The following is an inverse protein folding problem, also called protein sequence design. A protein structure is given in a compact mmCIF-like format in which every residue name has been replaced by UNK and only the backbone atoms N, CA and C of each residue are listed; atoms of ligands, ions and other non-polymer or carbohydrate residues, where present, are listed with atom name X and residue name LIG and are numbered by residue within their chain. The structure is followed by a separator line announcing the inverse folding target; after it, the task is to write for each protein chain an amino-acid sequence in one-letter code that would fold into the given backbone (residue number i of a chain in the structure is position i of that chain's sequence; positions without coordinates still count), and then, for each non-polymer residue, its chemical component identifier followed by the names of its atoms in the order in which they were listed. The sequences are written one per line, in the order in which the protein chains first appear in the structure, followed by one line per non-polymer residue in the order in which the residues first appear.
data_IF_967017988587
#
_entry.id   IF_967017988587
#
_cell.length_a   1.000
_cell.length_b   1.000
_cell.length_c   1.000
_cell.angle_alpha   90.00
_cell.angle_beta   90.00
_cell.angle_gamma   90.00
#
_symmetry.space_group_name_H-M   'P 1'
#
loop_
_entity.id
_entity.type
_entity.pdbx_description
1 polymer ?
#
# COMPACT_ATOMS: atom_id res chain seq x y z
N UNK A 1 -11.36 -19.82 -9.43
CA UNK A 1 -13.05 -19.40 -9.91
C UNK A 1 -12.81 -18.53 -11.25
N UNK A 2 -13.74 -18.78 -12.36
CA UNK A 2 -13.95 -18.03 -13.93
C UNK A 2 -13.96 -16.43 -13.51
N UNK A 3 -12.85 -15.97 -14.16
CA UNK A 3 -12.32 -14.44 -13.86
C UNK A 3 -13.72 -13.58 -14.19
N UNK A 4 -14.31 -12.78 -13.51
CA UNK A 4 -15.48 -11.67 -13.31
C UNK A 4 -14.67 -10.63 -13.71
N UNK A 5 -15.89 -9.78 -14.62
CA UNK A 5 -15.61 -8.34 -14.56
C UNK A 5 -15.66 -7.45 -13.73
N UNK A 6 -15.03 -6.68 -12.84
CA UNK A 6 -15.42 -6.51 -11.74
C UNK A 6 -14.85 -5.05 -11.32
N UNK A 7 -15.47 -3.86 -11.07
CA UNK A 7 -15.16 -2.31 -10.30
C UNK A 7 -14.13 -3.19 -9.11
N UNK A 8 -13.32 -1.76 -9.38
CA UNK A 8 -11.89 -1.94 -7.97
C UNK A 8 -12.60 -1.80 -6.59
N UNK A 9 -13.14 -0.69 -6.54
CA UNK A 9 -14.05 -0.52 -5.21
C UNK A 9 -15.09 -1.68 -5.10
N UNK A 10 -15.92 -2.36 -5.62
CA UNK A 10 -16.48 -3.72 -5.56
C UNK A 10 -15.63 -4.90 -5.09
N UNK A 11 -14.65 -5.17 -6.02
CA UNK A 11 -13.66 -5.86 -5.95
C UNK A 11 -12.63 -6.65 -4.47
N UNK A 12 -12.57 -4.81 -3.96
CA UNK A 12 -11.96 -4.70 -2.36
C UNK A 12 -12.96 -5.30 -1.27
N UNK A 13 -14.14 -4.59 -1.59
CA UNK A 13 -15.49 -5.04 -0.72
C UNK A 13 -15.86 -6.77 -0.44
N UNK A 14 -15.72 -7.29 -1.90
CA UNK A 14 -15.66 -9.02 -1.66
C UNK A 14 -14.75 -9.47 -1.32
N UNK A 15 -13.58 -8.78 -2.04
CA UNK A 15 -12.52 -9.64 -1.50
C UNK A 15 -12.54 -9.65 0.44
N UNK A 16 -12.72 -8.29 0.88
CA UNK A 16 -12.65 -8.07 2.45
C UNK A 16 -14.06 -9.46 3.21
N UNK A 17 -14.96 -9.30 2.61
CA UNK A 17 -16.25 -10.29 2.73
C UNK A 17 -15.17 -11.73 2.92
N UNK A 18 -15.30 -12.18 1.64
CA UNK A 18 -14.55 -13.16 1.22
C UNK A 18 -13.01 -13.61 2.49
N UNK A 19 -12.59 -12.63 2.81
CA UNK A 19 -11.36 -12.99 3.59
C UNK A 19 -12.21 -12.96 5.00
N UNK A 20 -13.42 -13.85 6.11
CA UNK A 20 -13.53 -13.28 6.59
C UNK A 20 -14.02 -12.60 7.44
N UNK A 21 -13.86 -11.07 6.85
CA UNK A 21 -14.65 -9.29 7.28
C UNK A 21 -15.81 -9.72 7.86
N UNK A 22 -16.38 -9.66 9.75
CA UNK A 22 -17.26 -10.02 10.37
C UNK A 22 -18.05 -8.49 10.41
N UNK A 23 -17.47 -7.43 10.60
CA UNK A 23 -17.57 -6.14 10.04
C UNK A 23 -17.41 -5.20 9.84
N UNK A 24 -18.38 -4.34 9.83
CA UNK A 24 -18.07 -3.06 8.44
C UNK A 24 -18.58 -1.55 9.06
N UNK A 25 -17.93 -0.52 9.69
CA UNK A 25 -18.52 0.69 9.93
C UNK A 25 -18.10 1.56 8.68
N UNK A 26 -18.65 2.40 8.23
CA UNK A 26 -18.60 3.29 7.60
C UNK A 26 -18.87 4.76 7.27
N UNK A 27 -18.86 5.64 6.74
CA UNK A 27 -19.40 6.79 6.35
C UNK A 27 -19.23 7.07 4.82
N UNK A 28 -20.39 7.27 4.19
CA UNK A 28 -20.54 7.56 2.97
C UNK A 28 -19.17 8.26 1.94
N UNK A 29 -18.39 8.19 1.08
CA UNK A 29 -17.66 9.51 0.75
C UNK A 29 -17.30 8.80 -0.50
N UNK A 30 -16.77 10.18 -0.97
CA UNK A 30 -16.46 9.83 -2.62
C UNK A 30 -15.00 9.62 -3.11
N UNK A 31 -14.32 9.12 -3.23
CA UNK A 31 -14.85 7.72 -4.67
C UNK A 31 -15.14 6.64 -4.13
N UNK A 32 -14.66 6.37 -2.79
CA UNK A 32 -15.18 4.95 -2.17
C UNK A 32 -16.52 4.13 -2.20
N UNK A 33 -17.73 5.06 -2.86
CA UNK A 33 -19.13 5.06 -2.30
C UNK A 33 -19.37 3.53 -2.95
N UNK A 34 -19.20 3.05 -4.02
CA UNK A 34 -19.59 1.70 -4.45
C UNK A 34 -18.81 0.48 -3.76
N UNK A 35 -17.82 0.52 -2.80
CA UNK A 35 -17.19 -0.19 -1.45
C UNK A 35 -18.50 -0.11 -0.63
N UNK A 36 -18.54 1.15 0.18
CA UNK A 36 -19.84 0.70 1.14
C UNK A 36 -21.23 0.74 0.44
N UNK A 37 -21.63 0.42 -0.71
CA UNK A 37 -22.75 0.15 -1.35
C UNK A 37 -22.51 -1.48 -1.27
N UNK A 38 -21.67 -2.05 -1.35
CA UNK A 38 -21.76 -3.33 -1.54
C UNK A 38 -21.59 -4.04 -0.12
N UNK A 39 -20.94 -3.76 0.69
CA UNK A 39 -21.09 -4.12 2.16
C UNK A 39 -22.40 -4.03 2.20
N UNK A 40 -23.23 -2.62 2.63
CA UNK A 40 -24.29 -2.49 2.98
C UNK A 40 -25.09 -3.40 2.64
N UNK A 41 -25.36 -4.31 0.95
CA UNK A 41 -26.35 -4.91 0.92
C UNK A 41 -25.42 -6.39 1.19
N UNK A 42 -24.50 -7.00 1.10
CA UNK A 42 -23.28 -8.17 1.41
C UNK A 42 -23.32 -8.72 2.37
N UNK A 43 -22.84 -7.84 3.53
CA UNK A 43 -23.47 -7.82 4.64
C UNK A 43 -24.04 -8.15 5.32
N UNK A 44 -25.42 -7.76 5.14
CA UNK A 44 -26.74 -8.05 6.15
C UNK A 44 -27.30 -9.86 4.94
N UNK A 45 -27.11 -9.78 3.65
CA UNK A 45 -27.31 -11.03 2.65
C UNK A 45 -26.54 -12.10 3.51
N UNK A 46 -25.15 -12.06 4.17
CA UNK A 46 -24.46 -13.14 4.74
C UNK A 46 -24.37 -13.02 6.41
N UNK A 47 -25.33 -12.42 7.28
CA UNK A 47 -26.10 -12.36 8.86
C UNK A 47 -24.59 -11.95 8.93
N UNK A 48 -23.93 -10.98 8.50
CA UNK A 48 -22.55 -10.12 9.39
C UNK A 48 -23.21 -8.47 9.58
N UNK A 49 -22.23 -7.85 10.40
CA UNK A 49 -22.28 -6.44 10.77
C UNK A 49 -21.99 -5.53 9.96
N UNK A 50 -22.65 -4.94 9.27
CA UNK A 50 -23.09 -3.76 8.67
C UNK A 50 -23.67 -2.33 9.62
N UNK A 51 -23.15 -1.37 9.66
CA UNK A 51 -23.53 -0.27 10.11
C UNK A 51 -23.23 0.69 9.35
N UNK A 52 -23.27 2.12 9.19
CA UNK A 52 -23.79 3.65 8.48
C UNK A 52 -23.22 4.35 9.67
N UNK A 53 -21.95 4.08 9.55
CA UNK A 53 -21.82 5.74 11.07
C UNK A 53 -22.24 7.21 10.96
N UNK A 54 -22.27 7.93 11.86
CA UNK A 54 -22.80 9.61 11.52
C UNK A 54 -22.07 10.07 11.32
N UNK A 55 -20.42 9.82 11.04
CA UNK A 55 -19.28 10.65 10.69
C UNK A 55 -18.29 9.39 10.79
N UNK A 56 -16.94 9.60 10.02
CA UNK A 56 -15.69 8.69 10.33
C UNK A 56 -15.51 8.34 11.38
N UNK A 57 -15.32 9.53 12.29
CA UNK A 57 -14.65 9.48 14.18
C UNK A 57 -15.38 8.33 14.76
N UNK A 58 -16.99 8.57 14.81
CA UNK A 58 -17.96 7.39 15.26
C UNK A 58 -17.70 5.74 14.31
N UNK A 59 -17.17 5.89 12.73
CA UNK A 59 -16.98 4.50 12.26
C UNK A 59 -15.80 3.94 12.82
N UNK A 60 -14.58 4.99 13.09
CA UNK A 60 -13.14 4.29 13.58
C UNK A 60 -13.43 4.13 15.32
N UNK A 61 -14.70 4.40 15.82
CA UNK A 61 -14.53 3.93 17.38
C UNK A 61 -15.35 2.76 17.41
N UNK A 62 -15.94 2.51 16.51
CA UNK A 62 -16.81 1.15 16.02
C UNK A 62 -16.21 0.53 15.56
N UNK A 63 -14.96 0.26 14.73
CA UNK A 63 -14.09 -0.55 14.29
C UNK A 63 -13.46 -1.03 15.63
N UNK A 64 -12.61 -0.43 16.26
CA UNK A 64 -11.87 -0.29 17.49
C UNK A 64 -12.87 -1.18 18.64
N UNK A 65 -13.86 -0.94 18.66
CA UNK A 65 -14.79 -2.07 19.71
C UNK A 65 -15.35 -2.96 19.09
N UNK A 66 -15.33 -3.49 17.86
CA UNK A 66 -15.59 -4.52 17.27
C UNK A 66 -14.17 -5.31 16.89
N UNK A 67 -12.93 -4.35 16.84
CA UNK A 67 -11.91 -5.32 17.44
C UNK A 67 -11.14 -5.99 18.73
N UNK A 68 -11.90 -5.04 19.07
CA UNK A 68 -12.12 -5.71 20.85
C UNK A 68 -12.07 -7.10 21.18
N UNK A 69 -13.12 -6.60 20.91
CA UNK A 69 -14.11 -8.15 20.81
C UNK A 69 -13.65 -9.59 20.10
N UNK A 70 -12.32 -9.29 19.44
CA UNK A 70 -12.04 -10.68 18.76
C UNK A 70 -12.62 -10.69 16.63
N UNK A 71 -13.77 -9.56 16.61
CA UNK A 71 -14.05 -10.05 15.29
C UNK A 71 -12.68 -9.40 14.77
N UNK A 72 -12.83 -10.28 12.54
CA UNK A 72 -12.10 -8.68 11.82
C UNK A 72 -12.83 -8.23 11.04
N UNK A 73 -11.96 -6.83 11.29
CA UNK A 73 -12.66 -5.43 10.88
C UNK A 73 -12.01 -4.79 9.99
N UNK A 74 -13.13 -4.20 9.19
CA UNK A 74 -12.92 -3.06 8.18
C UNK A 74 -13.69 -1.51 8.38
N UNK A 75 -13.34 -0.45 7.77
CA UNK A 75 -13.54 0.86 7.53
C UNK A 75 -12.65 0.64 6.08
N UNK A 76 -13.88 2.07 5.56
CA UNK A 76 -13.07 2.53 4.08
C UNK A 76 -13.63 3.48 4.09
N UNK A 77 -12.67 4.44 3.61
CA UNK A 77 -13.24 5.96 3.32
C UNK A 77 -11.94 6.52 2.03
N UNK A 78 -11.63 8.06 2.33
CA UNK A 78 -10.60 8.59 1.13
C UNK A 78 -10.53 9.91 2.02
N UNK A 79 -9.62 10.28 1.86
CA UNK A 79 -8.84 11.47 1.90
C UNK A 79 -9.32 12.17 3.17
N UNK A 80 -10.24 13.28 3.27
CA UNK A 80 -10.40 13.67 4.51
C UNK A 80 -11.27 13.00 5.29
N UNK A 81 -11.46 11.62 5.20
CA UNK A 81 -12.26 11.56 6.57
C UNK A 81 -11.19 10.34 6.57
N UNK A 82 -10.21 9.74 6.14
CA UNK A 82 -9.18 9.11 6.69
C UNK A 82 -8.30 10.40 7.74
N UNK A 83 -8.17 11.77 7.82
CA UNK A 83 -7.78 12.65 8.32
C UNK A 83 -9.00 12.56 9.42
N UNK A 84 -9.65 12.39 9.71
CA UNK A 84 -10.69 12.24 10.94
C UNK A 84 -10.33 11.01 11.84
N UNK A 85 -10.04 10.05 11.24
CA UNK A 85 -9.75 8.88 11.87
C UNK A 85 -8.76 8.94 12.62
N UNK A 86 -7.62 9.16 12.26
CA UNK A 86 -6.44 9.73 12.76
C UNK A 86 -6.45 9.28 14.21
N UNK A 87 -6.89 10.16 15.09
CA UNK A 87 -6.71 9.59 16.58
C UNK A 87 -7.13 8.13 16.75
N UNK A 88 -8.20 7.80 16.25
CA UNK A 88 -8.46 6.15 16.49
C UNK A 88 -7.34 5.13 15.77
N UNK A 89 -7.12 5.85 14.84
CA UNK A 89 -5.87 4.82 14.08
C UNK A 89 -4.62 4.59 15.47
N UNK A 90 -4.24 5.69 16.25
CA UNK A 90 -3.63 5.63 17.18
C UNK A 90 -4.04 5.16 18.69
N UNK A 91 -4.94 4.70 19.50
CA UNK A 91 -5.92 4.00 19.92
C UNK A 91 -5.81 2.31 19.06
N UNK A 92 -6.39 2.23 18.05
CA UNK A 92 -5.74 0.56 17.77
C UNK A 92 -4.74 0.42 18.08
N UNK A 93 -3.76 1.08 17.30
CA UNK A 93 -1.96 0.63 17.50
C UNK A 93 -1.89 0.69 18.80
N UNK A 94 -2.69 1.69 19.94
CA UNK A 94 -1.78 1.15 21.55
C UNK A 94 -2.39 0.28 21.90
N UNK A 95 -3.61 -0.05 21.12
CA UNK A 95 -4.47 -1.54 22.10
C UNK A 95 -3.77 -2.79 21.51
N UNK A 96 -3.35 -2.88 20.39
CA UNK A 96 -2.52 -3.83 19.71
C UNK A 96 -3.82 -4.31 18.91
N UNK A 97 -4.85 -4.18 18.34
CA UNK A 97 -6.14 -5.03 17.95
C UNK A 97 -5.91 -4.64 16.56
N UNK A 98 -6.42 -6.01 15.89
CA UNK A 98 -6.36 -6.01 14.47
C UNK A 98 -7.38 -4.80 13.83
N UNK A 99 -7.30 -4.53 12.59
CA UNK A 99 -7.86 -3.48 11.83
C UNK A 99 -7.47 -3.39 10.32
N UNK A 100 -8.54 -3.82 9.58
CA UNK A 100 -7.87 -3.43 8.04
C UNK A 100 -8.88 -2.10 7.78
N UNK A 101 -8.20 -0.97 7.33
CA UNK A 101 -8.58 0.36 6.61
C UNK A 101 -7.91 0.40 5.10
N UNK A 102 -9.12 0.86 4.25
CA UNK A 102 -9.24 0.77 2.88
C UNK A 102 -8.88 2.35 2.71
N UNK A 103 -8.49 3.25 1.92
CA UNK A 103 -8.24 4.41 1.50
C UNK A 103 -8.28 4.40 0.25
N UNK A 104 -9.03 5.23 -0.68
CA UNK A 104 -9.43 5.69 -1.58
C UNK A 104 -9.26 7.17 -2.21
N UNK A 105 -7.89 6.74 -2.42
CA UNK A 105 -6.96 8.83 -2.14
C UNK A 105 -8.05 9.08 -3.82
N UNK A 106 -8.36 10.68 -2.90
CA UNK A 106 -8.19 11.52 -4.06
C UNK A 106 -7.51 12.85 -3.59
N UNK A 107 -7.72 13.92 -4.89
CA UNK A 107 -7.09 15.10 -4.95
C UNK A 107 -7.64 15.74 -3.72
N UNK A 108 -6.65 16.54 -2.82
CA UNK A 108 -7.05 17.86 -2.09
C UNK A 108 -5.51 18.50 -2.41
N UNK A 109 -5.54 19.43 -1.04
CA UNK A 109 -5.71 19.24 0.13
C UNK A 109 -7.20 20.54 0.62
N UNK A 110 -7.80 20.22 1.80
CA UNK A 110 -9.07 20.26 1.53
C UNK A 110 -10.41 19.51 1.51
N UNK A 111 -11.36 19.39 1.03
CA UNK A 111 -12.10 19.15 0.54
C UNK A 111 -11.59 18.09 -0.39
N UNK A 112 -10.85 19.31 -1.83
CA UNK A 112 -10.12 18.93 -2.70
C UNK A 112 -11.57 18.55 -3.43
N UNK A 113 -11.25 17.66 -4.26
CA UNK A 113 -12.15 17.06 -5.68
C UNK A 113 -12.53 15.80 -5.50
N UNK A 114 -13.13 14.83 -6.48
CA UNK A 114 -13.03 13.31 -6.13
C UNK A 114 -12.18 12.67 -7.20
N UNK A 115 -11.38 13.19 -7.85
CA UNK A 115 -10.15 12.98 -8.81
C UNK A 115 -9.10 11.75 -8.11
N UNK A 116 -8.39 10.93 -8.93
CA UNK A 116 -7.82 10.15 -8.33
C UNK A 116 -6.18 10.59 -7.59
N UNK A 117 -6.03 10.49 -7.04
CA UNK A 117 -4.50 11.08 -6.25
C UNK A 117 -3.70 9.83 -5.54
N UNK A 118 -2.32 10.33 -5.13
CA UNK A 118 -1.72 9.64 -4.37
C UNK A 118 -0.73 10.60 -3.26
N UNK A 119 -1.84 11.34 -2.58
CA UNK A 119 -1.29 12.52 -1.75
C UNK A 119 -1.66 12.08 -0.57
N UNK A 120 -1.98 10.91 -0.16
CA UNK A 120 -2.32 10.79 1.39
C UNK A 120 -1.24 9.94 1.24
N UNK A 121 -0.06 9.31 0.83
CA UNK A 121 1.35 8.58 1.15
C UNK A 121 1.87 8.92 2.32
N UNK A 122 2.31 10.41 2.74
CA UNK A 122 2.30 10.72 4.33
C UNK A 122 1.39 10.31 4.87
N UNK A 123 0.17 10.64 5.25
CA UNK A 123 -0.78 10.67 5.88
C UNK A 123 -0.84 9.15 6.40
N UNK A 124 -0.56 7.69 5.37
CA UNK A 124 -0.78 6.42 5.26
C UNK A 124 0.87 5.92 6.16
N UNK A 125 1.51 6.29 5.61
CA UNK A 125 3.33 5.89 5.74
C UNK A 125 3.89 6.31 7.11
N UNK A 126 3.71 7.82 7.35
CA UNK A 126 4.11 8.60 8.34
C UNK A 126 3.55 9.30 9.41
N UNK A 127 2.35 9.39 9.04
CA UNK A 127 1.48 10.13 10.16
C UNK A 127 -0.09 9.98 10.25
N UNK A 128 -0.15 8.57 10.62
CA UNK A 128 -1.54 7.97 10.43
C UNK A 128 -1.85 7.73 11.84
N UNK A 129 -1.23 9.04 12.69
CA UNK A 129 -2.24 9.48 14.46
C UNK A 129 -0.99 10.36 14.68
N UNK A 130 -1.09 10.11 15.90
CA UNK A 130 0.44 10.41 17.36
C UNK A 130 0.60 9.47 17.78
N UNK A 131 1.95 9.45 18.24
CA UNK A 131 2.63 7.85 18.69
C UNK A 131 3.41 7.44 17.70
N UNK A 132 4.65 6.60 18.18
CA UNK A 132 5.65 6.07 17.81
C UNK A 132 5.45 5.15 16.93
N UNK A 133 4.15 5.08 16.45
CA UNK A 133 3.83 3.70 15.32
C UNK A 133 3.53 3.97 13.72
N UNK A 134 3.65 2.49 12.96
CA UNK A 134 2.79 2.51 11.59
C UNK A 134 2.32 1.48 11.55
N UNK A 135 1.45 2.21 10.29
CA UNK A 135 0.40 0.53 9.96
C UNK A 135 1.04 -0.19 8.75
N UNK A 136 1.05 -1.34 8.55
CA UNK A 136 1.50 -1.90 7.09
C UNK A 136 0.84 -1.20 6.33
N UNK A 137 0.70 -0.96 5.23
CA UNK A 137 0.48 0.04 3.95
C UNK A 137 0.63 -0.44 2.24
N UNK A 138 -0.21 -0.81 1.66
CA UNK A 138 0.11 -1.72 0.69
C UNK A 138 -0.59 -1.09 -0.30
N UNK A 139 -0.30 -1.51 -1.24
CA UNK A 139 -1.02 -0.63 -2.69
C UNK A 139 -0.80 -1.36 -3.70
N UNK A 140 -1.83 -1.18 -4.28
CA UNK A 140 -2.66 -2.25 -5.21
C UNK A 140 -2.36 -1.42 -6.85
N UNK A 141 -1.59 -1.80 -7.83
CA UNK A 141 -1.54 -1.10 -8.65
C UNK A 141 -2.75 -1.72 -10.27
N UNK A 142 -3.95 -3.01 -9.56
CA UNK A 142 -4.97 -3.54 -10.65
C UNK A 142 -5.74 -4.17 -9.78
N UNK A 143 -7.08 -4.42 -10.56
CA UNK A 143 -7.86 -5.51 -9.66
C UNK A 143 -8.11 -6.56 -8.72
N UNK A 144 -6.94 -7.08 -9.48
CA UNK A 144 -6.80 -8.43 -8.73
C UNK A 144 -5.74 -7.94 -7.64
N UNK A 145 -4.60 -7.18 -7.56
CA UNK A 145 -3.97 -7.10 -6.60
C UNK A 145 -4.58 -6.41 -5.34
N UNK A 146 -5.89 -5.60 -5.74
CA UNK A 146 -6.72 -5.07 -4.65
C UNK A 146 -7.16 -5.89 -4.46
N UNK A 147 -7.71 -7.06 -4.59
CA UNK A 147 -8.28 -8.62 -4.17
C UNK A 147 -7.78 -8.90 -2.97
N UNK A 148 -6.38 -9.72 -3.93
CA UNK A 148 -5.58 -10.04 -3.41
C UNK A 148 -4.41 -9.46 -1.75
N UNK A 149 -4.29 -7.95 -1.85
CA UNK A 149 -3.94 -7.23 -0.91
C UNK A 149 -4.79 -7.26 0.07
N UNK A 150 -6.47 -6.75 -0.54
CA UNK A 150 -6.79 -7.05 1.29
C UNK A 150 -7.03 -8.13 1.35
N UNK A 151 -6.97 -9.50 0.85
CA UNK A 151 -6.99 -10.83 1.53
C UNK A 151 -5.86 -10.49 2.59
N UNK A 152 -4.60 -10.75 1.93
CA UNK A 152 -3.19 -10.31 2.88
C UNK A 152 -3.58 -9.33 4.00
N UNK A 153 -4.35 -8.40 3.78
CA UNK A 153 -4.35 -7.31 5.11
C UNK A 153 -4.88 -7.50 6.17
N UNK A 154 -5.95 -8.50 6.15
CA UNK A 154 -6.62 -8.88 7.06
C UNK A 154 -5.81 -10.35 8.33
N UNK A 155 -4.93 -11.01 7.39
CA UNK A 155 -4.16 -11.85 7.46
C UNK A 155 -2.78 -11.07 8.39
N UNK A 156 -2.38 -10.12 7.96
CA UNK A 156 -1.09 -9.78 8.29
C UNK A 156 -2.11 -8.63 9.76
N UNK A 157 -2.74 -8.32 9.57
CA UNK A 157 -3.72 -7.36 10.65
C UNK A 157 -3.58 -8.42 11.88
N UNK A 158 -4.33 -9.63 11.76
CA UNK A 158 -4.31 -10.92 12.66
C UNK A 158 -3.10 -11.41 13.35
N UNK A 159 -2.15 -11.22 12.51
CA UNK A 159 -0.77 -12.04 12.63
C UNK A 159 0.13 -11.09 13.70
N UNK A 160 0.03 -10.07 13.35
CA UNK A 160 0.61 -8.75 13.82
C UNK A 160 -0.51 -7.82 15.18
N UNK A 161 -1.29 -8.42 14.82
CA UNK A 161 -2.39 -7.37 15.89
C UNK A 161 -2.44 -5.73 15.93
N UNK A 162 -2.54 -5.54 14.41
CA UNK A 162 -2.02 -4.14 13.52
C UNK A 162 -3.28 -3.42 12.87
N UNK A 163 -3.24 -2.26 12.70
CA UNK A 163 -3.58 -1.33 11.59
C UNK A 163 -2.61 -2.21 9.66
N UNK A 164 -3.69 -2.42 9.54
CA UNK A 164 -3.49 -2.65 7.79
C UNK A 164 -3.68 -1.55 7.32
N UNK A 165 -3.62 -0.90 6.03
CA UNK A 165 -3.86 0.34 5.17
C UNK A 165 -3.76 -0.69 3.67
N UNK A 166 -5.01 -0.88 3.22
CA UNK A 166 -5.05 -0.72 1.48
C UNK A 166 -4.80 0.38 1.03
N UNK A 167 -4.20 1.37 0.54
CA UNK A 167 -4.79 2.69 -0.56
C UNK A 167 -4.37 2.03 -1.93
N UNK A 168 -5.60 2.42 -2.14
CA UNK A 168 -5.97 2.48 -3.53
C UNK A 168 -6.25 4.11 -4.07
N UNK A 169 -6.71 4.39 -4.99
CA UNK A 169 -6.36 5.79 -5.76
C UNK A 169 -8.36 5.90 -6.47
N UNK A 170 -8.76 6.91 -6.47
CA UNK A 170 -9.76 6.90 -7.24
C UNK A 170 -9.73 6.37 -8.76
N UNK A 171 -8.96 6.10 -9.63
CA UNK A 171 -8.47 5.33 -10.80
C UNK A 171 -8.42 3.87 -10.55
N UNK A 172 -7.97 3.50 -9.78
CA UNK A 172 -8.24 2.13 -9.28
C UNK A 172 -9.86 1.71 -9.10
N UNK A 173 -10.54 2.34 -8.28
CA UNK A 173 -11.17 2.16 -7.30
C UNK A 173 -12.50 2.22 -8.27
N UNK A 174 -12.21 2.90 -9.53
CA UNK A 174 -13.49 3.07 -10.55
C UNK A 174 -13.01 2.03 -11.71
N UNK A 175 -11.60 1.64 -11.78
CA UNK A 175 -11.69 0.79 -13.22
C UNK A 175 -12.43 -0.57 -12.77
N UNK A 176 -12.68 -1.45 -14.21
CA UNK A 176 -12.98 -2.47 -14.48
C UNK A 176 -12.25 -3.28 -14.88
N UNK A 177 -11.93 -4.44 -14.42
CA UNK A 177 -10.65 -5.60 -14.92
C UNK A 177 -11.26 -6.84 -14.90
N UNK A 178 -11.11 -7.80 -15.30
CA UNK A 178 -11.51 -9.17 -15.54
C UNK A 178 -10.17 -9.99 -14.08
N UNK A 179 -10.93 -10.27 -12.77
CA UNK A 179 -10.42 -10.34 -11.60
C UNK A 179 -11.14 -11.72 -10.82
N UNK A 180 -10.38 -12.65 -10.36
CA UNK A 180 -10.63 -13.60 -9.92
C UNK A 180 -10.74 -13.64 -8.24
N UNK A 181 -11.89 -13.98 -7.65
CA UNK A 181 -11.95 -13.76 -6.19
C UNK A 181 -11.66 -14.94 -5.24
N UNK A 182 -11.50 -15.01 -4.14
CA UNK A 182 -10.84 -15.95 -3.27
C UNK A 182 -12.03 -16.70 -3.08
N UNK A 183 -11.72 -18.11 -2.53
CA UNK A 183 -12.82 -18.94 -1.75
C UNK A 183 -13.59 -18.19 -0.68
N UNK A 184 -14.80 -18.11 -0.07
CA UNK A 184 -15.16 -17.54 1.16
C UNK A 184 -14.66 -18.59 1.94
N UNK A 185 -13.66 -17.09 3.33
CA UNK A 185 -13.46 -17.98 4.52
C UNK A 185 -14.30 -17.80 5.54
N UNK A 186 -14.74 -19.33 6.22
CA UNK A 186 -14.94 -19.16 7.20
C UNK A 186 -14.86 -18.43 8.33
N UNK A 187 -16.17 -17.95 8.76
CA UNK A 187 -16.22 -17.11 10.10
C UNK A 187 -15.69 -17.60 11.67
N UNK A 188 -14.34 -17.50 12.22
CA UNK A 188 -14.22 -17.85 13.10
C UNK A 188 -15.10 -18.33 14.51
N UNK A 189 -15.55 -19.62 14.74
CA UNK A 189 -16.43 -20.29 15.63
C UNK A 189 -15.61 -19.54 17.44
N UNK A 190 -14.56 -19.63 17.12
CA UNK A 190 -13.58 -19.16 18.45
C UNK A 190 -12.93 -17.52 18.28
N UNK A 191 -13.69 -16.80 19.82
CA UNK A 191 -12.48 -15.53 19.29
C UNK A 191 -10.94 -16.00 19.92
N UNK A 192 -10.29 -15.01 19.44
CA UNK A 192 -9.11 -14.65 19.80
C UNK A 192 -8.82 -14.19 21.63
N UNK A 193 -7.74 -15.37 22.21
CA UNK A 193 -8.02 -15.09 23.64
C UNK A 193 -7.34 -14.61 24.28
N UNK A 194 -7.41 -13.21 23.46
CA UNK A 194 -7.29 -11.86 23.73
C UNK A 194 -7.61 -10.93 24.04
N UNK A 195 -9.24 -11.26 23.90
CA UNK A 195 -10.52 -10.31 22.83
C UNK A 195 -11.53 -10.63 24.34
N UNK A 196 -11.91 -8.97 24.49
CA UNK A 196 -12.83 -9.07 25.16
C UNK A 196 -14.61 -9.82 25.16
N UNK A 197 -14.75 -10.71 25.75
CA UNK A 197 -15.80 -11.57 25.35
C UNK A 197 -16.13 -12.19 26.64
N UNK A 198 -16.29 -11.62 27.69
CA UNK A 198 -16.25 -12.13 29.41
C UNK A 198 -15.24 -12.74 29.24
N UNK A 199 -15.23 -13.03 30.93
CA UNK A 199 -13.90 -13.41 31.54
C UNK A 199 -14.30 -15.07 31.71
N UNK A 200 -15.98 -15.80 31.69
CA UNK A 200 -15.98 -17.04 32.24
C UNK A 200 -14.89 -17.37 33.51
N UNK A 201 -14.57 -18.72 33.25
CA UNK A 201 -13.82 -18.99 34.44
C UNK A 201 -11.61 -19.12 33.80
N UNK A 202 -11.81 -18.03 33.23
CA UNK A 202 -10.53 -17.20 32.64
C UNK A 202 -10.27 -16.18 33.33
N UNK A 203 -8.80 -15.71 33.21
CA UNK A 203 -8.47 -14.56 33.73
C UNK A 203 -8.66 -13.35 32.82
N UNK A 204 -9.27 -12.23 33.73
CA UNK A 204 -9.30 -10.86 32.50
C UNK A 204 -8.22 -10.53 31.59
N UNK A 205 -8.91 -10.23 30.31
CA UNK A 205 -8.03 -9.54 29.72
C UNK A 205 -8.38 -8.08 29.46
N UNK A 206 -7.50 -7.51 29.69
CA UNK A 206 -7.15 -5.90 29.69
C UNK A 206 -6.65 -5.23 28.28
N UNK A 207 -7.59 -4.56 27.76
CA UNK A 207 -7.25 -3.81 26.45
C UNK A 207 -6.90 -2.47 26.67
N UNK A 208 -6.34 -1.58 26.36
CA UNK A 208 -6.40 -0.59 26.53
C UNK A 208 -5.44 0.45 25.78
N UNK A 209 -5.53 1.42 25.43
CA UNK A 209 -4.54 3.03 24.90
C UNK A 209 -3.86 3.55 26.10
N UNK A 210 -4.39 3.87 27.19
CA UNK A 210 -3.94 4.72 27.96
C UNK A 210 -2.89 4.11 29.08
N UNK A 211 -1.70 4.42 29.57
CA UNK A 211 -1.09 4.40 30.39
C UNK A 211 0.09 5.40 31.10
N UNK A 212 -0.64 5.57 32.34
CA UNK A 212 -0.29 6.85 32.92
C UNK A 212 0.62 6.91 33.79
N UNK A 213 1.40 5.90 34.21
CA UNK A 213 2.73 6.10 34.36
C UNK A 213 3.92 5.65 33.01
N UNK A 214 4.66 6.88 33.14
CA UNK A 214 6.08 7.34 32.07
C UNK A 214 6.49 5.79 31.93
N UNK A 215 7.30 5.22 32.77
CA UNK A 215 8.06 3.75 32.68
C UNK A 215 7.26 2.58 31.75
N UNK A 216 5.90 2.59 32.14
CA UNK A 216 5.11 1.61 31.60
C UNK A 216 5.07 1.96 30.00
N UNK A 217 4.55 3.15 30.01
CA UNK A 217 4.50 3.60 28.54
C UNK A 217 5.73 3.46 27.96
N UNK A 218 6.53 3.84 28.39
CA UNK A 218 8.74 3.55 27.50
C UNK A 218 8.04 1.81 27.23
N UNK A 219 8.21 1.12 27.88
CA UNK A 219 8.18 -0.36 28.20
C UNK A 219 7.43 -1.02 27.03
N UNK A 220 6.00 -0.25 27.04
CA UNK A 220 5.03 -0.57 26.06
C UNK A 220 5.52 -0.21 24.45
N UNK A 221 6.11 0.59 24.34
CA UNK A 221 6.69 1.11 22.93
C UNK A 221 7.96 0.94 22.76
N UNK A 222 8.97 0.73 23.50
CA UNK A 222 9.88 -0.11 23.23
C UNK A 222 9.19 -1.96 22.31
N UNK A 223 8.59 -2.54 23.18
CA UNK A 223 8.40 -3.66 22.57
C UNK A 223 7.50 -3.51 21.38
N UNK A 224 6.82 -2.63 21.00
CA UNK A 224 6.22 -1.97 19.65
C UNK A 224 7.02 -1.65 18.70
N UNK A 225 8.24 -1.30 18.78
CA UNK A 225 9.29 -0.74 18.16
C UNK A 225 10.08 -2.26 17.65
N UNK A 226 10.10 -2.92 18.68
CA UNK A 226 10.36 -4.70 18.28
C UNK A 226 9.44 -5.04 17.11
N UNK A 227 8.18 -4.72 17.67
CA UNK A 227 7.13 -5.97 16.34
C UNK A 227 7.21 -5.14 15.10
N UNK A 228 7.48 -3.66 15.12
CA UNK A 228 7.70 -2.80 13.81
C UNK A 228 8.83 -3.17 13.16
N UNK A 229 9.87 -3.65 14.00
CA UNK A 229 11.00 -3.97 13.18
C UNK A 229 11.01 -5.53 13.08
N UNK A 230 10.38 -6.38 13.13
CA UNK A 230 9.80 -8.04 12.71
C UNK A 230 8.93 -7.23 11.49
N UNK A 231 8.12 -6.75 11.38
CA UNK A 231 7.32 -6.39 10.33
C UNK A 231 8.29 -5.62 9.09
N UNK A 232 9.13 -4.88 9.38
CA UNK A 232 9.82 -4.33 8.51
C UNK A 232 10.74 -5.21 8.21
N UNK A 233 11.20 -6.24 8.84
CA UNK A 233 12.20 -7.65 7.67
C UNK A 233 11.43 -8.52 7.62
N UNK A 234 9.88 -8.78 7.03
CA UNK A 234 9.36 -9.77 6.74
C UNK A 234 8.50 -9.33 5.74
N UNK A 235 8.15 -8.44 5.67
CA UNK A 235 6.35 -7.75 5.14
C UNK A 235 6.82 -6.84 3.89
N UNK A 236 8.16 -6.71 3.70
CA UNK A 236 8.94 -5.98 2.46
C UNK A 236 8.45 -7.04 1.14
N UNK A 237 7.33 -6.25 -0.16
CA UNK A 237 6.73 -6.34 -1.05
C UNK A 237 6.70 -5.27 -2.12
N UNK A 238 7.39 -5.94 -3.47
CA UNK A 238 7.63 -5.42 -4.63
C UNK A 238 7.56 -5.36 -5.42
N UNK A 239 8.15 -5.10 -7.05
CA UNK A 239 7.89 -5.91 -8.37
C UNK A 239 8.95 -4.98 -8.86
N UNK A 240 9.81 -6.07 -9.78
CA UNK A 240 10.94 -5.53 -10.44
C UNK A 240 10.95 -6.00 -12.51
N UNK A 241 10.72 -5.22 -12.81
CA UNK A 241 11.04 -4.88 -14.46
C UNK A 241 11.90 -4.50 -15.23
N UNK A 242 12.83 -5.54 -16.00
CA UNK A 242 13.72 -5.03 -17.09
C UNK A 242 15.11 -4.37 -15.94
N UNK A 243 15.18 -4.87 -14.56
CA UNK A 243 16.41 -3.95 -14.24
C UNK A 243 17.73 -3.99 -14.17
N UNK A 244 17.70 -5.75 -14.57
CA UNK A 244 19.11 -5.92 -14.51
C UNK A 244 19.92 -5.00 -15.48
N UNK A 245 19.88 -4.91 -16.94
CA UNK A 245 20.51 -3.81 -17.36
C UNK A 245 19.80 -2.23 -17.48
N UNK A 246 19.00 -1.92 -16.90
CA UNK A 246 18.37 -0.67 -16.96
C UNK A 246 19.20 0.76 -16.11
N UNK A 247 19.81 1.14 -16.96
CA UNK A 247 20.66 2.67 -17.23
C UNK A 247 19.49 4.09 -16.31
N UNK A 248 18.51 3.57 -16.63
CA UNK A 248 17.20 4.85 -15.88
C UNK A 248 16.25 3.74 -15.14
N UNK A 249 15.64 3.89 -14.11
CA UNK A 249 15.07 3.03 -12.98
C UNK A 249 13.83 4.12 -12.64
N UNK A 250 12.76 3.85 -13.61
CA UNK A 250 11.50 4.34 -12.72
C UNK A 250 11.28 3.76 -11.34
N UNK A 251 10.59 4.94 -10.65
CA UNK A 251 10.12 4.18 -9.28
C UNK A 251 8.71 4.99 -8.69
N UNK A 252 7.79 3.57 -9.18
CA UNK A 252 6.34 4.66 -8.83
C UNK A 252 5.45 3.05 -8.29
N UNK A 253 4.05 3.88 -7.67
CA UNK A 253 3.39 2.93 -7.06
C UNK A 253 1.73 3.33 -7.59
N UNK A 254 0.45 2.17 -7.32
CA UNK A 254 -0.34 1.96 -7.21
C UNK A 254 -0.83 2.68 -9.14
N UNK A 255 -1.79 3.36 -9.46
CA UNK A 255 -1.99 3.99 -10.83
C UNK A 255 -0.69 4.52 -11.24
N UNK A 256 0.24 5.42 -10.64
CA UNK A 256 1.28 5.96 -11.60
C UNK A 256 2.01 4.96 -11.77
N UNK A 257 2.49 3.65 -11.25
CA UNK A 257 3.45 2.57 -11.70
C UNK A 257 2.27 1.63 -12.96
N UNK A 258 1.09 1.87 -13.11
CA UNK A 258 0.81 1.21 -14.10
C UNK A 258 0.38 1.82 -15.12
N UNK A 259 0.74 2.95 -15.15
CA UNK A 259 1.09 4.23 -16.36
C UNK A 259 2.85 3.64 -16.76
N UNK A 260 3.60 3.98 -15.55
CA UNK A 260 5.21 3.67 -15.91
C UNK A 260 5.39 2.30 -16.28
N UNK A 261 4.75 1.35 -16.08
CA UNK A 261 4.88 -0.16 -16.69
C UNK A 261 4.81 -0.24 -18.44
N UNK A 262 3.45 0.74 -18.50
CA UNK A 262 3.15 0.47 -19.71
C UNK A 262 4.28 1.45 -20.85
N UNK A 263 4.81 2.51 -19.87
CA UNK A 263 6.23 3.52 -20.86
C UNK A 263 7.34 2.70 -20.90
N UNK A 264 7.37 1.67 -19.80
CA UNK A 264 8.99 1.06 -20.08
C UNK A 264 8.70 0.23 -20.91
N UNK A 265 7.82 -0.33 -21.21
CA UNK A 265 7.54 -1.56 -22.55
C UNK A 265 7.66 -0.55 -24.21
N UNK A 266 7.21 0.03 -23.67
CA UNK A 266 7.12 1.20 -25.16
C UNK A 266 8.17 1.26 -25.44
N UNK A 267 9.72 2.04 -24.14
CA UNK A 267 10.82 2.35 -24.31
C UNK A 267 11.41 0.98 -24.76
N UNK A 268 11.09 0.08 -23.88
CA UNK A 268 11.88 -1.26 -24.81
C UNK A 268 12.16 -1.57 -25.71
N UNK A 269 11.08 -1.66 -26.38
CA UNK A 269 10.82 -2.19 -27.38
C UNK A 269 11.57 -1.31 -28.44
N UNK A 270 11.33 -0.09 -28.25
CA UNK A 270 12.93 0.82 -29.00
C UNK A 270 14.21 0.45 -28.58
N UNK A 271 14.11 -0.54 -27.58
CA UNK A 271 15.51 -0.32 -26.87
C UNK A 271 16.74 0.28 -26.21
N UNK A 272 15.55 1.00 -25.79
CA UNK A 272 15.91 2.07 -25.05
C UNK A 272 16.02 0.93 -22.99
N UNK A 273 17.34 1.32 -22.60
CA UNK A 273 17.87 0.43 -21.17
C UNK A 273 17.08 1.31 -19.77
N UNK A 274 15.52 1.06 -19.92
CA UNK A 274 14.59 1.52 -18.54
C UNK A 274 13.94 0.37 -18.34
N UNK A 275 14.45 0.83 -16.74
CA UNK A 275 13.32 -0.45 -16.14
C UNK A 275 12.47 0.24 -14.94
N UNK A 276 11.47 -0.66 -14.00
CA UNK A 276 10.57 -0.50 -13.29
C UNK A 276 10.59 -0.91 -11.28
N UNK A 277 10.93 0.06 -10.75
CA UNK A 277 10.73 -0.41 -9.85
C UNK A 277 9.96 -0.49 -8.80
N UNK A 278 8.75 -1.23 -8.65
CA UNK A 278 7.15 -0.91 -7.88
C UNK A 278 7.05 -0.95 -6.48
N UNK A 279 7.20 -0.16 -5.61
CA UNK A 279 6.76 -0.53 -4.40
C UNK A 279 5.52 -1.19 -4.39
N UNK A 280 5.09 -2.31 -3.36
CA UNK A 280 3.74 -2.85 -3.51
C UNK A 280 3.61 -2.62 -1.77
N UNK A 281 4.34 -2.62 -0.83
CA UNK A 281 4.31 -2.58 0.60
C UNK A 281 4.89 -0.81 0.30
N UNK A 282 3.97 0.32 0.97
CA UNK A 282 4.48 1.50 0.84
C UNK A 282 5.48 1.61 2.50
N UNK A 283 4.83 0.84 3.80
CA UNK A 283 5.56 0.89 4.88
C UNK A 283 4.72 -0.71 5.08
N UNK A 284 6.11 -1.46 5.22
CA UNK A 284 7.82 -1.24 5.21
C UNK A 284 7.85 -1.03 3.89
N UNK A 285 8.41 -0.01 3.72
CA UNK A 285 9.38 0.54 2.24
C UNK A 285 10.60 -0.34 1.90
N UNK A 286 10.59 -0.78 0.49
CA UNK A 286 11.34 -1.74 -0.01
C UNK A 286 13.04 -0.88 -0.31
N UNK A 287 13.96 -0.26 0.85
CA UNK A 287 14.66 0.69 1.12
C UNK A 287 16.29 -0.15 0.79
N UNK A 288 16.46 -1.58 1.42
CA UNK A 288 17.37 -2.42 1.14
C UNK A 288 17.69 -2.72 -0.97
N UNK A 289 16.18 -3.42 -1.27
CA UNK A 289 16.23 -3.73 -2.28
C UNK A 289 16.13 -2.78 -3.44
N UNK A 290 15.71 -1.25 -2.98
CA UNK A 290 15.90 -0.21 -4.03
C UNK A 290 17.11 0.05 -3.83
N UNK A 291 18.14 0.13 -3.16
CA UNK A 291 19.93 0.45 -2.74
C UNK A 291 20.26 -0.70 -3.28
N UNK A 292 19.91 -1.87 -3.31
CA UNK A 292 21.05 -3.07 -4.18
C UNK A 292 20.76 -2.98 -5.73
N UNK A 293 19.41 -2.41 -6.15
CA UNK A 293 19.06 -2.19 -7.99
C UNK A 293 20.42 -1.05 -8.32
N UNK A 294 20.54 0.33 -7.22
CA UNK A 294 21.30 1.04 -7.50
C UNK A 294 22.90 1.10 -7.54
N UNK A 295 22.96 -0.33 -6.74
CA UNK A 295 24.43 -0.49 -6.35
C UNK A 295 25.33 -1.38 -7.44
N UNK A 296 24.28 -1.79 -8.06
CA UNK A 296 24.83 -3.04 -8.99
C UNK A 296 25.69 -2.00 -10.01
N UNK A 297 26.94 -3.00 -10.51
CA UNK A 297 27.93 -2.41 -11.49
C UNK A 297 28.84 -3.06 -12.52
N UNK A 298 28.91 -3.00 -13.05
CA UNK A 298 29.97 -3.82 -13.81
C UNK A 298 31.11 -2.90 -14.61
N UNK A 299 32.53 -3.78 -14.06
CA UNK A 299 33.33 -2.90 -13.75
C UNK A 299 33.55 -2.06 -13.48
N UNK A 300 33.40 -2.04 -12.08
CA UNK A 300 32.80 -0.39 -11.18
C UNK A 300 32.15 0.64 -11.42
N UNK A 301 31.55 0.19 -12.96
CA UNK A 301 30.77 1.59 -13.64
C UNK A 301 29.21 1.35 -12.50
N UNK A 302 28.43 2.03 -12.25
CA UNK A 302 27.22 1.58 -12.22
C UNK A 302 26.27 1.55 -13.12
N UNK A 303 25.51 0.88 -12.92
CA UNK A 303 24.31 -0.04 -14.33
C UNK A 303 23.02 1.21 -14.02
N UNK A 304 22.68 1.33 -13.20
CA UNK A 304 21.70 2.34 -12.47
C UNK A 304 22.45 3.69 -12.60
N UNK A 305 21.92 4.74 -13.77
CA UNK A 305 22.94 6.25 -13.94
C UNK A 305 22.02 7.15 -13.30
N UNK A 306 20.53 7.14 -13.20
CA UNK A 306 19.76 8.02 -12.56
C UNK A 306 18.35 7.09 -12.04
N UNK A 307 17.37 7.82 -11.60
CA UNK A 307 16.30 7.17 -10.81
C UNK A 307 15.24 8.70 -11.57
N UNK A 308 14.17 8.28 -12.24
CA UNK A 308 13.04 8.73 -12.39
C UNK A 308 11.75 8.21 -11.23
N UNK A 309 11.81 8.96 -10.50
CA UNK A 309 9.87 8.54 -9.60
C UNK A 309 9.09 9.70 -9.81
N UNK A 310 7.95 8.43 -10.00
CA UNK A 310 7.06 8.57 -10.73
C UNK A 310 5.68 8.91 -9.53
N UNK A 311 4.44 9.98 -9.40
CA UNK A 311 4.01 10.28 -8.77
C UNK A 311 2.56 11.12 -8.92
N UNK A 312 1.62 10.37 -8.23
CA UNK A 312 0.32 11.32 -8.31
C UNK A 312 0.09 12.88 -7.19
N UNK A 313 1.20 12.79 -6.91
CA UNK A 313 1.62 13.81 -6.04
C UNK A 313 2.28 15.13 -5.84
N UNK A 314 3.25 15.45 -4.78
CA UNK A 314 4.05 16.60 -4.74
C UNK A 314 5.71 15.84 -4.38
N UNK A 315 5.66 14.73 -4.34
CA UNK A 315 6.89 13.71 -4.13
C UNK A 315 7.14 13.31 -2.87
N UNK A 316 6.12 12.70 -2.40
CA UNK A 316 5.65 12.29 -0.66
C UNK A 316 6.69 10.90 -1.00
N UNK A 317 6.64 10.21 -1.76
CA UNK A 317 7.49 9.10 -1.75
C UNK A 317 9.07 9.02 -2.00
N UNK A 318 9.24 10.35 -3.34
CA UNK A 318 10.51 10.65 -3.13
C UNK A 318 11.38 11.16 -2.42
N UNK A 319 11.11 11.74 -0.87
CA UNK A 319 11.43 11.78 0.32
C UNK A 319 12.25 9.87 1.00
N UNK A 320 11.14 9.03 0.61
CA UNK A 320 11.79 7.07 0.59
C UNK A 320 12.73 6.72 0.01
N UNK A 321 12.54 7.15 -1.29
CA UNK A 321 13.50 6.71 -2.28
C UNK A 321 14.63 7.15 -2.39
N UNK A 322 14.96 8.85 -2.05
CA UNK A 322 16.13 9.58 -1.47
C UNK A 322 16.85 8.78 -0.19
N UNK A 323 16.00 8.39 0.92
CA UNK A 323 16.78 8.16 1.27
C UNK A 323 16.95 6.77 1.48
N UNK A 324 16.49 5.25 0.78
CA UNK A 324 17.24 4.48 0.45
C UNK A 324 18.32 4.64 -0.75
N UNK A 325 18.82 5.88 -1.80
CA UNK A 325 19.38 5.16 -2.74
C UNK A 325 20.85 6.79 -2.29
N UNK A 326 20.37 7.11 -1.37
CA UNK A 326 21.39 8.41 -0.81
C UNK A 326 21.41 9.53 -1.86
N UNK A 327 22.71 10.07 -2.02
CA UNK A 327 22.65 11.50 -2.68
C UNK A 327 23.54 11.54 -4.10
N UNK A 328 23.97 9.90 -4.20
CA UNK A 328 25.09 9.68 -5.42
C UNK A 328 24.77 9.82 -6.74
N UNK A 329 23.26 8.84 -6.89
CA UNK A 329 22.63 8.51 -7.71
C UNK A 329 21.80 10.04 -8.50
N UNK A 330 21.71 10.74 -9.47
CA UNK A 330 20.77 10.68 -9.69
C UNK A 330 19.51 10.74 -9.60
N UNK A 331 18.44 11.80 -9.00
CA UNK A 331 17.18 11.42 -8.44
C UNK A 331 15.92 12.38 -9.34
N UNK A 332 15.39 12.13 -9.89
CA UNK A 332 14.52 12.85 -10.93
C UNK A 332 13.03 13.00 -10.93
N UNK A 333 12.17 13.63 -10.67
CA UNK A 333 10.82 13.79 -10.40
C UNK A 333 9.84 13.65 -11.53
N UNK A 334 8.40 13.48 -11.55
CA UNK A 334 7.56 13.78 -12.20
C UNK A 334 5.95 13.31 -11.42
N UNK A 335 5.66 14.36 -11.27
CA UNK A 335 4.49 14.80 -10.13
C UNK A 335 3.41 15.29 -10.99
N UNK A 336 2.12 14.89 -10.96
CA UNK A 336 1.01 15.55 -11.46
C UNK A 336 0.23 15.19 -10.48
N UNK A 337 -0.66 16.29 -10.03
CA UNK A 337 -1.77 17.03 -8.55
C UNK A 337 -3.27 17.26 -8.90
N UNK A 338 -3.79 17.83 -7.87
CA UNK A 338 -5.09 17.99 -8.28
C UNK A 338 -5.92 17.36 -8.72
N UNK A 339 -6.00 15.58 -9.11
CA UNK A 339 -6.60 14.67 -10.07
C UNK A 339 -6.34 14.40 -11.08
N UNK A 340 -5.14 14.98 -11.75
CA UNK A 340 -4.46 14.68 -13.14
C UNK A 340 -3.60 13.75 -12.89
N UNK A 341 -3.96 12.27 -13.72
CA UNK A 341 -3.00 11.09 -13.79
C UNK A 341 -1.83 11.42 -15.23
N UNK A 342 -0.53 10.86 -14.39
CA UNK A 342 0.31 10.96 -15.59
C UNK A 342 0.06 10.18 -17.05
N UNK A 343 0.28 10.06 -17.94
CA UNK A 343 0.22 9.89 -19.14
C UNK A 343 1.73 9.03 -19.85
N UNK A 344 1.27 7.69 -20.24
CA UNK A 344 2.77 7.07 -20.69
C UNK A 344 3.41 7.79 -21.43
N UNK A 345 2.67 8.46 -22.60
CA UNK A 345 3.93 9.97 -23.50
C UNK A 345 4.70 10.64 -22.47
N UNK A 346 3.99 11.27 -21.31
CA UNK A 346 4.96 12.27 -20.08
C UNK A 346 5.93 11.43 -19.79
N UNK A 347 5.98 10.38 -19.14
CA UNK A 347 6.72 9.49 -18.38
C UNK A 347 7.70 9.04 -19.72
N UNK A 348 7.21 8.66 -20.93
CA UNK A 348 8.55 8.34 -22.08
C UNK A 348 9.06 9.74 -22.34
N UNK A 349 8.54 10.93 -22.54
CA UNK A 349 9.35 11.91 -23.16
C UNK A 349 10.54 12.45 -21.99
N UNK A 350 9.97 12.22 -20.74
CA UNK A 350 11.31 12.71 -19.82
C UNK A 350 11.83 11.55 -19.58
N UNK A 351 11.57 10.11 -19.94
CA UNK A 351 12.62 9.13 -19.96
C UNK A 351 13.53 9.56 -20.59
N UNK A 352 13.24 9.46 -22.10
CA UNK A 352 14.11 9.92 -23.59
C UNK A 352 15.22 11.06 -22.96
N UNK A 353 14.52 12.21 -22.22
CA UNK A 353 15.47 13.19 -22.21
C UNK A 353 16.62 13.14 -21.01
N UNK A 354 16.30 12.39 -19.83
CA UNK A 354 16.94 11.71 -19.18
C UNK A 354 18.21 11.16 -19.48
N UNK A 355 18.09 9.55 -20.23
CA UNK A 355 18.72 9.08 -20.84
C UNK A 355 19.50 9.73 -22.13
N UNK A 356 18.96 10.77 -22.71
CA UNK A 356 19.94 11.67 -23.89
C UNK A 356 20.84 12.42 -23.13
N UNK A 357 21.22 12.77 -21.17
CA UNK A 357 21.72 13.22 -20.76
C UNK A 357 23.34 12.09 -20.55
N UNK A 358 23.21 11.12 -20.62
CA UNK A 358 24.34 9.40 -20.75
C UNK A 358 24.98 9.46 -21.49
N UNK A 359 24.93 10.16 -22.82
CA UNK A 359 25.49 9.61 -24.08
C UNK A 359 25.21 8.56 -24.35
N UNK A 360 25.25 7.92 -25.79
CA UNK A 360 25.45 6.99 -26.39
C UNK A 360 25.46 5.71 -25.22
N UNK A 361 24.93 4.63 -25.12
CA UNK A 361 25.14 3.56 -24.72
C UNK A 361 26.40 2.68 -24.71
N UNK A 362 27.93 2.83 -24.12
CA UNK A 362 28.63 2.07 -24.62
C UNK A 362 28.26 0.86 -25.03
N UNK A 363 28.64 0.13 -25.81
CA UNK A 363 28.37 -0.96 -26.78
C UNK A 363 29.69 -2.35 -25.74
N UNK A 364 29.53 -1.81 -24.63
CA UNK A 364 30.34 -2.80 -23.86
C UNK A 364 29.58 -4.03 -23.15
N UNK A 365 28.64 -4.17 -22.93
CA UNK A 365 27.57 -4.57 -22.49
C UNK A 365 27.27 -6.13 -23.25
N UNK A 366 27.06 -6.16 -24.58
CA UNK A 366 27.04 -7.22 -25.35
C UNK A 366 27.89 -8.30 -26.01
N UNK A 367 29.29 -7.98 -25.13
CA UNK A 367 30.21 -8.76 -25.82
C UNK A 367 31.10 -10.02 -24.87
N UNK A 368 30.18 -10.66 -23.72
CA UNK A 368 30.80 -11.25 -22.61
C UNK A 368 29.34 -12.58 -22.95
N UNK A 369 28.81 -12.69 -23.85
CA UNK A 369 27.75 -13.87 -24.12
C UNK A 369 28.37 -14.53 -25.22
N UNK A 370 29.55 -14.31 -25.68
CA UNK A 370 29.40 -14.67 -27.85
C UNK A 370 31.04 -15.40 -27.44
N UNK A 371 31.65 -15.82 -26.03
CA UNK A 371 32.80 -16.95 -26.38
C UNK A 371 33.07 -17.75 -25.38
N UNK A 372 31.95 -18.88 -25.34
CA UNK A 372 31.95 -19.96 -24.65
C UNK A 372 31.74 -21.12 -25.16
N UNK A 373 32.73 -21.49 -26.65
CA UNK A 373 32.94 -22.89 -27.14
C UNK A 373 33.70 -22.69 -27.68
N UNK A 374 35.13 -22.73 -28.09
CA UNK A 374 35.85 -23.65 -29.48
C UNK A 374 37.52 -23.91 -28.48
N UNK A 375 37.54 -25.39 -28.39
CA UNK A 375 38.80 -26.15 -28.60
C UNK A 375 40.28 -25.91 -28.10
N UNK A 376 40.60 -26.80 -27.21
CA UNK A 376 40.97 -27.91 -27.71
C UNK A 376 40.88 -29.24 -26.24
#
# INVERSE_FOLDING_TARGET
MPKQLLKGNVAIAEAAIRAGCEAYFGYPITPQTELLEHMSKRMIELDRVFLQAESEIAAINMVFGAATAGARVMTSSSSPGISLMQEGFSYIAASEVPAVIVDVMRGGPGLGNIQPSQADYNQATKAAGHGDFHPIVLAPSTVQEAIDLTVLAFDLADKYRTLVFVVADGAIGQMMEPAELPPMTEIREERPSWSLTGTGDRERNIITSIRMDAESLETFNIQLQEKLTQIQDSEVRYEELYLEDAQLVIVAFGTAARVAKSAVKNLRDEGLPVGLFRPISLWPFPEQELARVTDRRVKDIPIARALLVVEMNAGQMLHDVRGAVGKEIPLKFLGRMGGIIPMPDEVEERARSLLSLFGEPEKYLLQENGNGHRNE
#
